data_IF_162763357352
#
_entry.id   IF_162763357352
#
_cell.length_a   1.000
_cell.length_b   1.000
_cell.length_c   1.000
_cell.angle_alpha   90.00
_cell.angle_beta   90.00
_cell.angle_gamma   90.00
#
_symmetry.space_group_name_H-M   'P 1'
#
loop_
_entity.id
_entity.type
_entity.pdbx_description
1 polymer ?
#
# COMPACT_ATOMS: atom_id res chain seq x y z
N UNK A 1 1.90 -6.81 -22.86
CA UNK A 1 0.86 -6.55 -22.30
C UNK A 1 0.51 -5.43 -22.90
N UNK A 2 -0.82 -5.52 -23.31
CA UNK A 2 -0.68 -4.27 -24.15
C UNK A 2 -1.34 -3.20 -23.45
N UNK A 3 -1.45 -1.79 -24.04
CA UNK A 3 -1.96 -1.10 -22.89
C UNK A 3 -3.82 -1.18 -22.26
N UNK A 4 -4.81 -2.32 -22.75
CA UNK A 4 -5.59 -2.28 -21.70
C UNK A 4 -5.67 -3.27 -20.65
N UNK A 5 -4.60 -3.44 -20.02
CA UNK A 5 -4.16 -3.86 -18.45
C UNK A 5 -4.38 -3.21 -17.50
N UNK A 6 -3.80 -2.11 -17.91
CA UNK A 6 -3.63 -1.13 -16.71
C UNK A 6 -4.84 -0.15 -16.88
N UNK A 7 -5.83 0.03 -17.71
CA UNK A 7 -7.34 0.40 -17.18
C UNK A 7 -8.38 -0.43 -16.87
N UNK A 8 -7.58 -1.81 -16.72
CA UNK A 8 -8.70 -2.82 -16.09
C UNK A 8 -8.26 -2.45 -14.78
N UNK A 9 -6.88 -2.13 -14.55
CA UNK A 9 -6.88 -2.03 -13.07
C UNK A 9 -7.48 -0.49 -12.16
N UNK A 10 -8.09 0.43 -13.33
CA UNK A 10 -8.11 1.81 -12.69
C UNK A 10 -9.47 1.12 -12.66
N UNK A 11 -10.51 0.67 -13.47
CA UNK A 11 -11.55 0.07 -13.00
C UNK A 11 -11.81 -0.62 -11.71
N UNK A 12 -10.61 -1.29 -11.72
CA UNK A 12 -11.14 -2.27 -10.27
C UNK A 12 -11.26 -1.22 -9.18
N UNK A 13 -9.88 -0.62 -8.99
CA UNK A 13 -9.61 0.45 -7.73
C UNK A 13 -10.92 1.27 -7.65
N UNK A 14 -12.01 2.19 -8.68
CA UNK A 14 -12.81 2.91 -8.81
C UNK A 14 -14.28 1.61 -8.36
N UNK A 15 -14.37 0.43 -8.15
CA UNK A 15 -15.05 -0.44 -8.13
C UNK A 15 -15.02 -0.63 -6.87
N UNK A 16 -13.77 -0.62 -6.17
CA UNK A 16 -13.57 -1.08 -4.54
C UNK A 16 -13.15 0.03 -4.07
N UNK A 17 -13.22 1.57 -4.57
CA UNK A 17 -13.56 3.02 -3.47
C UNK A 17 -14.92 2.60 -3.70
N UNK A 18 -15.78 2.59 -4.88
CA UNK A 18 -17.67 2.87 -4.53
C UNK A 18 -18.06 1.87 -3.74
N UNK A 19 -17.21 0.55 -3.37
CA UNK A 19 -17.55 -0.90 -2.48
C UNK A 19 -17.72 -0.30 -1.25
N UNK A 20 -16.33 0.60 -1.30
CA UNK A 20 -15.44 0.60 0.13
C UNK A 20 -17.21 1.88 0.89
N UNK A 21 -17.13 3.36 0.11
CA UNK A 21 -18.26 4.11 -0.03
C UNK A 21 -19.75 3.66 0.42
N UNK A 22 -20.10 2.36 0.46
CA UNK A 22 -20.92 1.90 0.08
C UNK A 22 -21.46 1.02 1.62
N UNK A 23 -19.90 1.09 2.11
CA UNK A 23 -20.11 0.10 3.05
C UNK A 23 -20.09 0.77 4.75
N UNK A 24 -20.92 1.08 5.69
CA UNK A 24 -20.51 1.72 6.63
C UNK A 24 -19.14 1.65 7.53
N UNK A 25 -18.98 2.85 8.13
CA UNK A 25 -17.76 2.13 8.82
C UNK A 25 -17.77 1.62 9.83
N UNK A 26 -16.64 1.09 10.78
CA UNK A 26 -16.58 -0.11 12.24
C UNK A 26 -17.29 0.71 12.85
N UNK A 27 -17.91 -0.20 13.81
CA UNK A 27 -18.76 1.19 14.99
C UNK A 27 -17.18 1.53 15.94
N UNK A 28 -16.85 2.65 15.93
CA UNK A 28 -15.74 3.38 16.53
C UNK A 28 -15.83 3.19 18.04
N UNK A 29 -17.22 3.79 18.50
CA UNK A 29 -17.67 3.64 19.52
C UNK A 29 -17.88 2.38 21.03
N UNK A 30 -17.39 1.30 20.52
CA UNK A 30 -17.21 0.23 20.89
C UNK A 30 -16.08 0.65 21.62
N UNK A 31 -15.42 1.13 21.33
CA UNK A 31 -14.00 1.35 21.92
C UNK A 31 -12.81 0.03 20.90
N UNK A 32 -11.26 -0.01 21.21
CA UNK A 32 -10.40 -1.10 20.75
C UNK A 32 -9.46 -1.01 22.02
N UNK A 33 -9.66 -2.48 22.41
CA UNK A 33 -8.73 -2.92 23.01
C UNK A 33 -6.64 -2.86 22.91
N UNK A 34 -5.67 -1.92 22.80
CA UNK A 34 -5.02 -2.13 22.09
C UNK A 34 -3.86 -2.38 23.06
N UNK A 35 -3.01 -3.59 23.17
CA UNK A 35 -1.84 -3.84 23.76
C UNK A 35 -0.83 -2.87 23.69
N UNK A 36 0.10 -2.44 24.32
CA UNK A 36 1.13 -1.15 23.97
C UNK A 36 2.10 -1.92 22.80
N UNK A 37 2.63 -3.53 22.74
CA UNK A 37 3.03 -3.54 21.47
C UNK A 37 2.21 -3.28 19.99
N UNK A 38 1.14 -3.93 20.20
CA UNK A 38 0.21 -3.97 18.87
C UNK A 38 -0.05 -2.38 18.44
N UNK A 39 -0.39 -1.55 20.02
CA UNK A 39 -0.62 0.34 19.31
C UNK A 39 0.44 0.43 18.68
N UNK A 40 1.66 0.51 19.37
CA UNK A 40 3.14 0.54 18.86
C UNK A 40 3.45 0.36 17.29
N UNK A 41 3.10 -0.89 17.30
CA UNK A 41 3.07 -1.51 15.34
C UNK A 41 2.18 -0.57 14.45
N UNK A 42 1.14 -0.36 15.09
CA UNK A 42 -0.30 0.56 14.14
C UNK A 42 -0.28 1.68 13.70
N UNK A 43 0.85 2.11 14.98
CA UNK A 43 1.08 3.50 14.70
C UNK A 43 1.79 3.85 13.83
N UNK A 44 3.27 3.19 13.70
CA UNK A 44 4.29 3.05 12.31
C UNK A 44 3.65 2.60 11.44
N UNK A 45 2.45 1.27 11.16
CA UNK A 45 1.95 1.11 9.91
C UNK A 45 1.44 2.76 9.63
N UNK A 46 0.39 3.18 10.38
CA UNK A 46 -0.42 4.41 10.02
C UNK A 46 0.32 5.19 9.53
N UNK A 47 1.51 5.50 9.65
CA UNK A 47 2.16 7.07 9.51
C UNK A 47 2.92 6.49 8.11
N UNK A 48 3.35 5.49 7.97
CA UNK A 48 3.80 4.39 6.30
C UNK A 48 2.36 4.63 5.49
N UNK A 49 1.26 4.27 5.82
CA UNK A 49 0.25 4.72 4.63
C UNK A 49 -0.35 6.27 4.44
N UNK A 50 0.12 7.06 5.55
CA UNK A 50 -0.34 8.47 5.42
C UNK A 50 1.35 8.84 4.65
N UNK A 51 2.04 8.20 3.90
CA UNK A 51 2.83 8.97 3.18
C UNK A 51 3.09 9.40 2.33
N UNK A 52 4.06 10.84 1.84
CA UNK A 52 3.94 11.72 0.61
C UNK A 52 3.95 11.15 -0.88
N UNK A 53 2.89 10.54 -1.47
CA UNK A 53 3.06 10.17 -2.61
C UNK A 53 3.56 11.26 -3.86
N UNK A 54 3.76 12.33 -3.29
CA UNK A 54 4.33 13.17 -4.76
C UNK A 54 4.88 13.07 -5.59
N UNK A 55 6.33 12.37 -5.23
CA UNK A 55 7.25 11.70 -6.13
C UNK A 55 6.84 10.82 -6.67
N UNK A 56 6.15 9.77 -6.26
CA UNK A 56 5.51 8.57 -6.99
C UNK A 56 4.74 8.79 -7.74
N UNK A 57 3.62 9.90 -7.70
CA UNK A 57 3.13 10.45 -9.19
C UNK A 57 3.96 11.19 -9.97
N UNK A 58 4.86 12.00 -9.91
CA UNK A 58 5.88 12.44 -10.91
C UNK A 58 6.21 11.82 -11.92
N UNK A 59 7.00 10.54 -11.00
CA UNK A 59 7.50 9.37 -11.66
C UNK A 59 6.62 8.47 -12.52
N UNK A 60 5.73 8.36 -11.92
CA UNK A 60 4.59 7.82 -12.92
C UNK A 60 3.90 8.57 -14.21
N UNK A 61 4.23 9.88 -14.11
CA UNK A 61 4.03 10.48 -15.43
C UNK A 61 4.98 10.80 -16.42
N UNK A 62 5.86 10.98 -15.62
CA UNK A 62 7.08 10.70 -16.86
C UNK A 62 7.43 9.46 -17.09
N UNK A 63 6.82 8.65 -16.91
CA UNK A 63 7.00 7.04 -17.68
C UNK A 63 5.96 7.16 -18.64
N UNK A 64 5.25 8.36 -18.94
CA UNK A 64 4.43 8.06 -19.90
C UNK A 64 2.87 7.35 -20.42
N UNK A 65 2.72 6.71 -19.26
CA UNK A 65 1.73 5.75 -19.22
C UNK A 65 0.53 5.85 -18.56
N UNK A 66 -0.50 6.84 -19.35
CA UNK A 66 -1.57 7.63 -18.53
C UNK A 66 -3.09 6.95 -17.67
N UNK A 67 -2.98 5.19 -18.54
CA UNK A 67 -3.87 4.53 -17.58
C UNK A 67 -2.75 4.14 -16.60
N UNK A 68 -1.47 3.51 -16.53
CA UNK A 68 -1.27 3.45 -15.36
C UNK A 68 -0.54 4.63 -14.02
N UNK A 69 -0.74 5.81 -14.62
CA UNK A 69 -1.19 7.01 -13.59
C UNK A 69 -2.33 7.26 -13.11
N UNK A 70 -3.08 6.85 -13.84
CA UNK A 70 -4.52 6.86 -13.29
C UNK A 70 -4.78 5.50 -12.43
N UNK A 71 -4.51 4.42 -12.41
CA UNK A 71 -4.47 3.34 -11.18
C UNK A 71 -3.67 3.24 -10.04
N UNK A 72 -2.77 4.47 -10.74
CA UNK A 72 -1.32 4.48 -9.37
C UNK A 72 -2.29 5.41 -8.40
N UNK A 73 -2.87 6.42 -8.72
CA UNK A 73 -3.37 7.87 -7.92
C UNK A 73 -4.89 6.72 -7.42
N UNK A 74 -5.61 6.25 -7.66
CA UNK A 74 -6.48 5.33 -7.15
C UNK A 74 -6.12 4.25 -6.07
N UNK A 75 -4.77 3.93 -6.57
CA UNK A 75 -4.21 2.95 -5.43
C UNK A 75 -3.63 3.72 -4.31
N UNK A 76 -3.29 4.92 -4.66
CA UNK A 76 -2.89 6.11 -3.35
C UNK A 76 -4.01 6.60 -2.77
N UNK A 77 -4.86 6.60 -3.40
CA UNK A 77 -6.12 6.82 -2.30
C UNK A 77 -6.49 5.79 -1.26
N UNK A 78 -6.54 4.49 -1.73
CA UNK A 78 -6.74 3.52 -0.85
C UNK A 78 -5.46 3.05 0.31
N UNK A 79 -4.64 3.50 0.05
CA UNK A 79 -3.27 3.80 1.25
C UNK A 79 -4.07 4.43 2.02
N UNK A 80 -4.51 6.07 1.67
CA UNK A 80 -5.18 7.15 2.43
C UNK A 80 -6.15 6.42 3.14
N UNK A 81 -7.18 6.05 2.77
CA UNK A 81 -8.21 5.28 3.51
C UNK A 81 -7.68 4.37 4.32
N UNK A 82 -6.98 3.26 4.47
CA UNK A 82 -6.10 2.66 5.49
C UNK A 82 -5.37 3.42 6.57
N UNK A 83 -4.42 4.76 6.12
CA UNK A 83 -4.03 5.11 6.99
C UNK A 83 -5.25 6.12 8.05
N UNK A 84 -6.19 6.34 7.15
CA UNK A 84 -7.52 6.74 7.81
C UNK A 84 -8.09 5.75 8.95
N UNK A 85 -8.16 4.51 8.37
CA UNK A 85 -8.96 3.63 9.33
C UNK A 85 -7.93 2.86 10.55
N UNK A 86 -6.77 2.84 10.13
CA UNK A 86 -5.67 3.26 11.29
C UNK A 86 -5.77 3.85 12.23
N UNK A 87 -6.06 5.18 11.71
CA UNK A 87 -6.01 6.53 13.00
C UNK A 87 -7.30 6.43 13.93
N UNK A 88 -8.51 6.12 13.01
CA UNK A 88 -9.41 5.84 13.92
C UNK A 88 -9.41 5.14 15.23
N UNK A 89 -8.78 3.47 14.40
CA UNK A 89 -8.44 2.78 15.07
C UNK A 89 -7.92 3.23 16.84
N UNK A 90 -6.66 3.65 16.27
CA UNK A 90 -6.24 4.50 17.39
C UNK A 90 -6.51 5.50 18.26
N UNK A 91 -7.63 6.26 17.82
CA UNK A 91 -8.77 6.95 18.93
C UNK A 91 -9.85 6.10 19.65
N UNK A 92 -10.11 5.09 18.68
CA UNK A 92 -10.77 4.30 19.11
C UNK A 92 -10.09 3.47 20.46
N UNK A 93 -9.11 3.49 20.78
CA UNK A 93 -8.13 2.74 21.48
C UNK A 93 -7.67 3.68 22.67
N UNK A 94 -8.16 4.88 22.44
CA UNK A 94 -7.38 6.22 23.60
C UNK A 94 -5.67 6.32 23.00
N UNK A 95 -5.48 6.09 21.89
CA UNK A 95 -3.99 6.25 21.40
C UNK A 95 -4.10 7.57 20.43
N UNK A 96 -3.22 8.13 20.74
CA UNK A 96 -2.67 9.63 19.60
C UNK A 96 -1.97 8.40 18.14
N UNK A 97 -1.87 9.74 17.27
CA UNK A 97 -1.31 9.66 16.14
C UNK A 97 0.59 9.21 16.42
N UNK A 98 1.27 8.64 15.96
CA UNK A 98 3.15 9.09 16.27
C UNK A 98 3.03 9.89 15.33
N UNK A 99 3.86 11.00 15.82
CA UNK A 99 4.67 12.15 14.77
C UNK A 99 5.86 11.35 14.20
N UNK A 100 6.08 11.11 12.97
CA UNK A 100 7.72 10.37 12.59
C UNK A 100 8.51 9.71 13.42
N UNK A 101 8.68 8.30 12.73
CA UNK A 101 9.20 7.51 13.28
C UNK A 101 10.98 7.79 12.13
N UNK A 102 12.38 7.01 12.76
CA UNK A 102 13.42 6.83 12.40
C UNK A 102 13.41 6.47 10.96
N UNK A 103 12.56 5.39 10.99
CA UNK A 103 12.17 4.19 10.03
C UNK A 103 11.80 4.84 8.90
N UNK A 104 10.45 6.28 8.81
CA UNK A 104 9.73 6.47 8.20
C UNK A 104 10.77 7.69 7.12
N UNK A 105 11.57 8.16 8.03
CA UNK A 105 13.03 9.17 7.07
C UNK A 105 13.96 8.56 6.42
N UNK A 106 13.95 7.16 6.84
CA UNK A 106 15.10 6.39 6.28
C UNK A 106 14.18 5.12 4.91
N UNK A 107 13.07 5.01 4.65
CA UNK A 107 12.30 4.62 3.63
C UNK A 107 11.58 5.46 2.89
N UNK A 108 11.31 6.84 3.06
CA UNK A 108 11.26 8.24 2.64
C UNK A 108 12.70 8.82 1.91
N UNK A 109 13.38 8.50 2.55
CA UNK A 109 15.10 8.69 2.17
C UNK A 109 15.36 7.65 0.56
N UNK A 110 14.94 6.26 1.16
CA UNK A 110 14.96 5.03 -0.50
C UNK A 110 14.22 5.80 -1.21
N UNK A 111 12.87 6.00 -1.30
CA UNK A 111 11.91 6.59 -2.27
C UNK A 111 12.81 7.45 -2.86
N UNK A 112 13.12 8.53 -2.89
CA UNK A 112 13.56 9.25 -3.59
C UNK A 112 15.38 8.92 -4.59
N UNK A 113 15.27 7.65 -4.42
CA UNK A 113 16.35 6.85 -5.53
C UNK A 113 15.35 7.03 -6.80
N UNK A 114 16.43 7.38 -8.28
CA UNK A 114 15.64 7.83 -9.23
C UNK A 114 15.15 6.67 -9.97
N UNK A 115 14.10 7.07 -10.86
CA UNK A 115 13.32 6.02 -11.71
C UNK A 115 12.47 5.36 -10.92
N UNK A 116 10.88 5.76 -12.01
CA UNK A 116 10.12 4.22 -11.21
C UNK A 116 10.55 2.74 -10.93
N UNK A 117 10.58 2.37 -11.40
CA UNK A 117 11.31 1.10 -11.20
C UNK A 117 12.09 0.79 -9.83
N UNK A 118 12.62 1.48 -9.48
CA UNK A 118 13.48 1.02 -7.73
C UNK A 118 12.58 1.51 -7.13
N UNK A 119 11.73 3.21 -7.21
CA UNK A 119 10.99 3.01 -6.14
C UNK A 119 9.48 1.80 -6.28
N UNK A 120 9.50 1.36 -7.03
CA UNK A 120 8.49 -0.37 -6.83
C UNK A 120 9.12 -0.91 -6.79
N UNK A 121 9.76 -1.31 -6.60
CA UNK A 121 10.76 -2.44 -5.75
C UNK A 121 10.28 -2.55 -4.18
N UNK A 122 10.81 -1.07 -4.01
CA UNK A 122 10.74 -0.79 -2.62
C UNK A 122 9.71 -0.99 -2.27
N UNK A 123 8.17 -0.19 -3.09
CA UNK A 123 6.94 -0.53 -2.40
C UNK A 123 6.86 -1.88 -2.39
N UNK A 124 6.74 -2.83 -3.28
CA UNK A 124 6.43 -4.08 -2.67
C UNK A 124 7.42 -4.98 -1.65
N UNK A 125 8.51 -4.48 -1.17
CA UNK A 125 9.07 -4.60 -0.01
C UNK A 125 7.76 -4.58 0.99
N UNK A 126 7.07 -3.56 1.03
CA UNK A 126 6.49 -2.55 2.08
C UNK A 126 5.41 -3.55 1.77
N UNK A 127 4.36 -3.36 0.68
CA UNK A 127 2.97 -4.51 0.26
C UNK A 127 3.22 -5.52 0.74
N UNK A 128 4.72 -6.72 0.74
CA UNK A 128 4.37 -7.93 1.53
C UNK A 128 4.31 -7.71 3.02
N UNK A 129 5.52 -6.67 3.04
CA UNK A 129 5.18 -6.76 4.61
C UNK A 129 3.82 -6.40 5.12
N UNK A 130 2.77 -5.52 4.57
CA UNK A 130 1.99 -4.81 4.46
C UNK A 130 0.97 -6.12 4.92
N UNK A 131 0.58 -7.28 3.77
CA UNK A 131 -0.03 -8.10 3.27
C UNK A 131 0.23 -9.04 4.92
N UNK A 132 1.46 -9.61 5.52
CA UNK A 132 1.26 -10.38 6.56
C UNK A 132 1.30 -9.56 7.89
N UNK A 133 1.31 -8.52 7.84
CA UNK A 133 0.94 -8.08 9.21
C UNK A 133 -0.79 -7.89 9.03
N UNK A 134 -0.98 -7.03 8.62
CA UNK A 134 -3.01 -7.03 8.79
C UNK A 134 -3.30 -8.70 8.44
N UNK A 135 -2.59 -9.59 8.08
CA UNK A 135 -3.32 -11.18 8.16
C UNK A 135 -2.91 -11.27 9.52
N UNK A 136 -1.82 -11.12 10.31
CA UNK A 136 -1.29 -11.30 11.76
C UNK A 136 -2.00 -10.36 12.27
N UNK A 137 -2.28 -9.50 12.01
CA UNK A 137 -3.07 -8.19 13.15
C UNK A 137 -4.62 -9.24 13.14
N UNK A 138 -5.56 -9.07 11.92
CA UNK A 138 -6.73 -9.95 11.74
C UNK A 138 -6.61 -11.27 12.50
N UNK A 139 -5.91 -12.14 12.45
CA UNK A 139 -5.90 -13.17 12.94
C UNK A 139 -5.39 -13.56 14.32
N UNK A 140 -4.80 -12.57 14.86
CA UNK A 140 -4.21 -12.72 16.29
C UNK A 140 -4.83 -11.67 17.22
N UNK A 141 -5.21 -11.49 16.70
CA UNK A 141 -6.39 -9.99 17.45
C UNK A 141 -7.17 -10.20 18.55
N UNK A 142 -7.44 -10.38 19.82
CA UNK A 142 -8.49 -10.37 20.49
C UNK A 142 -9.38 -9.04 20.46
N UNK A 143 -9.38 -8.42 19.68
CA UNK A 143 -10.22 -7.33 19.72
C UNK A 143 -10.83 -7.45 18.65
N UNK A 144 -11.83 -7.55 18.37
CA UNK A 144 -13.03 -7.44 17.25
C UNK A 144 -12.81 -6.07 16.25
N UNK A 145 -13.03 -5.57 16.76
CA UNK A 145 -12.59 -3.80 16.27
C UNK A 145 -11.39 -3.83 15.19
N UNK A 146 -10.21 -4.63 16.25
CA UNK A 146 -8.92 -4.21 15.15
C UNK A 146 -8.87 -5.53 14.34
N UNK A 147 -9.16 -6.48 14.65
CA UNK A 147 -9.69 -7.71 13.81
C UNK A 147 -10.51 -7.33 12.56
N UNK A 148 -11.68 -6.55 12.67
CA UNK A 148 -12.37 -5.64 11.51
C UNK A 148 -11.49 -4.87 10.88
N UNK A 149 -11.35 -4.22 11.47
CA UNK A 149 -10.32 -3.51 10.59
C UNK A 149 -9.14 -3.80 9.63
N UNK A 150 -8.61 -4.69 9.97
CA UNK A 150 -7.00 -5.28 9.64
C UNK A 150 -7.70 -6.13 8.68
N UNK A 151 -8.92 -6.95 8.65
CA UNK A 151 -9.70 -7.37 7.72
C UNK A 151 -9.97 -6.60 6.58
N UNK A 152 -10.38 -5.57 6.96
CA UNK A 152 -10.66 -4.52 5.44
C UNK A 152 -10.04 -4.03 4.94
N UNK A 153 -8.59 -3.52 5.52
CA UNK A 153 -7.51 -3.53 5.31
C UNK A 153 -7.00 -4.33 3.83
N UNK A 154 -6.49 -5.83 4.52
CA UNK A 154 -6.15 -7.18 4.10
C UNK A 154 -6.85 -7.26 2.68
N UNK A 155 -8.12 -6.79 2.79
CA UNK A 155 -8.62 -6.94 1.39
C UNK A 155 -7.90 -6.64 0.11
N UNK A 156 -7.67 -5.16 0.34
CA UNK A 156 -7.61 -4.49 -0.28
C UNK A 156 -6.25 -4.95 -0.84
N UNK A 157 -5.31 -4.76 0.19
CA UNK A 157 -3.82 -5.31 0.31
C UNK A 157 -3.27 -6.35 -0.77
N UNK A 158 -4.59 -7.46 -0.62
CA UNK A 158 -4.22 -8.49 -1.56
C UNK A 158 -4.36 -8.36 -3.25
N UNK A 159 -4.20 -7.05 -4.01
CA UNK A 159 -4.35 -6.41 -4.59
C UNK A 159 -3.15 -5.81 -5.30
N UNK A 160 -2.54 -5.03 -4.07
CA UNK A 160 -1.16 -4.42 -4.69
C UNK A 160 -0.20 -4.97 -5.25
N UNK A 161 0.01 -5.83 -4.48
CA UNK A 161 1.11 -6.76 -4.87
C UNK A 161 1.65 -6.94 -6.64
N UNK A 162 0.19 -7.42 -6.83
CA UNK A 162 -0.07 -8.11 -8.37
C UNK A 162 0.02 -6.73 -9.29
N UNK A 163 -1.09 -5.72 -8.93
CA UNK A 163 -0.92 -4.44 -9.43
C UNK A 163 0.67 -3.55 -9.64
N UNK A 164 1.50 -4.08 -9.02
CA UNK A 164 2.66 -3.38 -8.60
C UNK A 164 4.03 -4.29 -9.80
N UNK A 165 3.85 -5.95 -9.34
CA UNK A 165 3.90 -6.50 -10.17
C UNK A 165 3.32 -6.64 -11.94
N UNK A 166 2.26 -6.39 -12.11
CA UNK A 166 2.09 -5.79 -13.47
C UNK A 166 2.67 -4.81 -13.95
N UNK A 167 3.15 -3.62 -13.43
CA UNK A 167 4.22 -2.79 -14.13
C UNK A 167 5.29 -2.83 -14.26
N UNK A 168 6.06 -3.34 -13.04
CA UNK A 168 7.44 -4.01 -13.06
C UNK A 168 7.56 -5.34 -14.21
N UNK A 169 6.74 -5.90 -14.21
CA UNK A 169 6.69 -6.98 -15.65
C UNK A 169 6.73 -6.31 -16.88
N UNK A 170 5.75 -4.84 -17.19
CA UNK A 170 5.85 -3.98 -18.15
C UNK A 170 7.08 -3.87 -18.40
N UNK A 171 7.65 -2.88 -17.49
CA UNK A 171 8.50 -2.10 -17.68
C UNK A 171 9.57 -2.84 -17.56
N UNK A 172 10.29 -4.14 -17.27
CA UNK A 172 11.05 -4.95 -17.81
C UNK A 172 11.02 -5.41 -19.40
N UNK A 173 9.80 -5.77 -20.00
CA UNK A 173 9.36 -5.62 -20.76
C UNK A 173 10.19 -4.56 -21.93
N UNK A 174 9.84 -3.77 -21.79
CA UNK A 174 10.36 -2.30 -22.43
C UNK A 174 12.15 -1.96 -22.54
N UNK A 175 12.90 -2.91 -21.43
CA UNK A 175 14.39 -3.17 -21.58
C UNK A 175 14.50 -3.62 -23.03
N UNK A 176 16.02 -3.08 -23.45
CA UNK A 176 16.86 -3.86 -24.59
C UNK A 176 16.77 -5.28 -24.05
N UNK A 177 16.91 -6.73 -24.98
CA UNK A 177 17.13 -8.20 -24.28
C UNK A 177 18.25 -8.61 -23.76
N UNK A 178 19.41 -7.35 -23.67
CA UNK A 178 20.81 -7.62 -23.59
C UNK A 178 20.56 -7.41 -21.73
N UNK A 179 19.97 -6.19 -21.80
CA UNK A 179 19.40 -6.27 -20.11
C UNK A 179 18.61 -6.62 -19.45
N UNK A 180 17.58 -7.57 -20.39
CA UNK A 180 16.67 -8.46 -19.56
C UNK A 180 17.57 -9.64 -19.03
N UNK A 181 18.06 -10.29 -19.22
CA UNK A 181 18.80 -11.19 -19.03
C UNK A 181 19.59 -10.99 -18.28
N UNK A 182 20.41 -10.57 -17.44
CA UNK A 182 20.84 -10.52 -16.10
C UNK A 182 19.68 -9.82 -14.87
N UNK A 183 18.90 -9.42 -15.27
CA UNK A 183 17.93 -8.70 -14.35
C UNK A 183 17.24 -10.19 -13.78
N UNK A 184 16.88 -10.58 -14.92
CA UNK A 184 15.87 -11.99 -14.30
C UNK A 184 16.56 -13.31 -14.28
N UNK A 185 17.82 -12.88 -14.19
CA UNK A 185 18.72 -14.43 -13.92
C UNK A 185 19.01 -13.71 -11.96
N UNK A 186 19.08 -12.45 -11.78
CA UNK A 186 19.06 -12.28 -10.54
C UNK A 186 17.63 -12.46 -9.53
N UNK A 187 16.65 -12.44 -10.46
CA UNK A 187 15.72 -12.62 -9.80
C UNK A 187 14.93 -13.70 -9.31
N UNK A 188 16.14 -14.75 -10.03
CA UNK A 188 16.17 -16.27 -9.29
C UNK A 188 16.82 -17.15 -8.57
N UNK A 189 17.11 -15.70 -7.61
CA UNK A 189 17.86 -16.19 -6.30
C UNK A 189 17.14 -15.92 -5.24
#
# INVERSE_FOLDING_TARGET
MSASGFAEWARHFETERDRRAARPDPCWEVGASLPPAVRASIQRFQAGEDGDSSALFDKADEAGDPEYAAALRLFVAEEKNHARLLALLLDAGGATKQAGHWSDTAFARLRRVPGLRTELLLLMVAEVVALRYYRALRDGSDDPLTSEVAGRILADEERHVPFHCARLRASVAELPRAARRPLLAGWQV
#
